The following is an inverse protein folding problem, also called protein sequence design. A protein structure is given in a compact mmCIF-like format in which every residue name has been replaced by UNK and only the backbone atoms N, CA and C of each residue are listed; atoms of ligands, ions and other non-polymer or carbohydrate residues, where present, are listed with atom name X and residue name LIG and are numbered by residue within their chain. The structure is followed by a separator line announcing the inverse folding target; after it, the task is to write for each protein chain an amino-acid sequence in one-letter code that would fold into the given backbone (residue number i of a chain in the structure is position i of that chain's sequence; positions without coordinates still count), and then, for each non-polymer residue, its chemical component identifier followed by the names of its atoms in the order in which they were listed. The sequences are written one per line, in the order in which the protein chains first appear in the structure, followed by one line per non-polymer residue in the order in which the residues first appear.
data_IF_307101695720
#
_entry.id   IF_307101695720
#
_cell.length_a   1.000
_cell.length_b   1.000
_cell.length_c   1.000
_cell.angle_alpha   90.00
_cell.angle_beta   90.00
_cell.angle_gamma   90.00
#
_symmetry.space_group_name_H-M   'P 1'
#
loop_
_entity.id
_entity.type
_entity.pdbx_description
1 polymer ?
#
# COMPACT_ATOMS: atom_id res chain seq x y z
N UNK A 1 59.97 14.97 53.42
CA UNK A 1 59.78 14.20 51.94
C UNK A 1 58.58 13.16 51.46
N UNK A 2 57.72 13.55 50.20
CA UNK A 2 56.66 12.65 49.66
C UNK A 2 55.27 14.02 49.26
N UNK A 3 54.89 14.47 48.29
CA UNK A 3 54.23 15.28 47.86
C UNK A 3 53.12 14.72 47.53
N UNK A 4 51.89 14.11 47.84
CA UNK A 4 51.04 13.85 47.12
C UNK A 4 49.91 14.49 46.38
N UNK A 5 50.17 14.59 45.18
CA UNK A 5 49.60 15.44 44.02
C UNK A 5 48.04 14.92 44.17
N UNK A 6 46.85 15.57 44.07
CA UNK A 6 46.10 15.92 43.01
C UNK A 6 46.55 16.88 41.34
N UNK A 7 45.71 16.91 40.58
CA UNK A 7 44.45 16.50 40.68
C UNK A 7 44.65 15.90 38.68
N UNK A 8 43.33 15.56 38.16
CA UNK A 8 42.93 15.25 37.18
C UNK A 8 41.41 14.93 36.83
N UNK A 9 41.10 16.27 37.11
CA UNK A 9 39.27 16.31 36.33
C UNK A 9 39.63 15.92 34.95
N UNK A 10 39.31 15.23 34.24
CA UNK A 10 39.13 14.82 32.67
C UNK A 10 37.58 15.19 32.21
N UNK A 11 37.70 16.32 31.53
CA UNK A 11 35.95 16.60 31.17
C UNK A 11 35.73 15.67 30.10
N UNK A 12 34.87 14.90 30.27
CA UNK A 12 33.83 13.97 29.56
C UNK A 12 32.64 14.34 29.76
N UNK A 13 32.23 15.49 29.69
CA UNK A 13 30.64 15.57 29.42
C UNK A 13 30.25 16.70 28.13
N UNK A 14 31.27 16.76 27.22
CA UNK A 14 31.01 17.66 25.89
C UNK A 14 30.69 16.77 24.82
N UNK A 15 31.42 15.53 24.71
CA UNK A 15 31.64 14.82 23.64
C UNK A 15 30.63 13.94 23.19
N UNK A 16 29.53 13.43 24.40
CA UNK A 16 28.34 12.25 23.89
C UNK A 16 27.11 13.10 23.29
N UNK A 17 26.73 14.52 23.14
CA UNK A 17 25.95 15.07 22.59
C UNK A 17 25.94 15.33 21.13
N UNK A 18 27.33 15.42 20.83
CA UNK A 18 27.36 15.48 19.08
C UNK A 18 27.81 13.95 18.42
N UNK A 19 28.17 12.95 18.84
CA UNK A 19 27.42 11.71 18.40
C UNK A 19 26.32 11.28 18.52
N UNK A 20 25.19 11.46 19.32
CA UNK A 20 23.63 11.20 18.88
C UNK A 20 22.79 12.02 17.81
N UNK A 21 23.33 13.48 17.70
CA UNK A 21 22.75 14.89 16.70
C UNK A 21 23.42 13.72 15.08
N UNK A 22 24.35 13.06 15.11
CA UNK A 22 24.80 12.71 13.74
C UNK A 22 23.95 11.63 13.40
N UNK A 23 23.74 10.54 14.22
CA UNK A 23 23.04 9.51 14.51
C UNK A 23 21.36 9.67 13.90
N UNK A 24 21.14 11.00 14.19
CA UNK A 24 19.22 11.14 13.73
C UNK A 24 19.45 11.76 12.29
N UNK A 25 20.10 11.46 11.59
CA UNK A 25 19.91 11.76 9.95
C UNK A 25 20.12 10.85 9.28
N UNK A 26 20.73 10.04 9.49
CA UNK A 26 20.38 9.07 9.28
C UNK A 26 19.27 7.73 8.83
N UNK A 27 18.48 8.17 9.46
CA UNK A 27 17.27 7.82 9.85
C UNK A 27 15.83 8.56 8.53
N UNK A 28 16.44 9.53 7.74
CA UNK A 28 15.50 10.23 6.97
C UNK A 28 15.29 9.97 5.69
N UNK A 29 15.77 8.52 5.49
CA UNK A 29 15.80 8.55 3.80
C UNK A 29 15.36 7.36 2.87
N UNK A 30 14.28 6.98 4.04
CA UNK A 30 13.48 5.56 2.90
C UNK A 30 12.10 6.29 2.54
N UNK A 31 12.14 7.81 1.72
CA UNK A 31 11.17 7.74 1.39
C UNK A 31 10.42 6.78 0.31
N UNK A 32 9.49 6.02 0.53
CA UNK A 32 8.97 4.79 -0.45
C UNK A 32 8.03 5.32 -1.56
N UNK A 33 8.92 5.46 -2.47
CA UNK A 33 8.65 6.29 -3.61
C UNK A 33 6.60 5.47 -3.66
N UNK A 34 5.75 6.90 -4.27
CA UNK A 34 4.86 7.06 -3.92
C UNK A 34 4.28 6.11 -5.21
N UNK A 35 3.31 5.41 -5.14
CA UNK A 35 3.05 4.81 -6.59
C UNK A 35 2.80 5.43 -7.29
N UNK A 36 2.16 6.62 -7.59
CA UNK A 36 2.08 7.99 -8.40
C UNK A 36 3.06 8.00 -9.24
N UNK A 37 4.22 8.53 -8.42
CA UNK A 37 5.59 8.59 -9.00
C UNK A 37 6.30 7.66 -10.04
N UNK A 38 6.39 6.35 -9.53
CA UNK A 38 6.82 5.11 -10.43
C UNK A 38 6.08 4.74 -11.70
N UNK A 39 4.06 5.68 -11.44
CA UNK A 39 3.46 5.39 -12.92
C UNK A 39 4.30 6.45 -13.90
N UNK A 40 4.35 7.72 -13.33
CA UNK A 40 4.90 8.93 -14.07
C UNK A 40 6.24 8.79 -14.65
N UNK A 41 6.99 8.22 -14.16
CA UNK A 41 8.17 7.36 -14.34
C UNK A 41 8.41 6.60 -15.37
N UNK A 42 7.91 5.33 -15.39
CA UNK A 42 7.46 4.57 -16.17
C UNK A 42 7.01 5.27 -18.18
N UNK A 43 5.55 6.02 -17.62
CA UNK A 43 5.54 6.47 -18.69
C UNK A 43 5.26 8.11 -18.55
N UNK A 44 6.84 9.00 -19.09
CA UNK A 44 6.79 10.44 -18.60
C UNK A 44 6.24 11.29 -20.03
N UNK A 45 6.20 10.81 -21.04
CA UNK A 45 5.90 10.81 -22.29
C UNK A 45 4.03 11.31 -22.08
N UNK A 46 3.74 10.19 -21.43
CA UNK A 46 2.01 9.77 -21.13
C UNK A 46 1.84 11.18 -20.54
N UNK A 47 2.53 11.39 -19.07
CA UNK A 47 2.33 12.57 -18.17
C UNK A 47 2.72 14.02 -18.79
N UNK A 48 3.40 14.19 -19.60
CA UNK A 48 3.61 15.49 -20.00
C UNK A 48 3.12 15.91 -21.32
N UNK A 49 2.16 14.70 -21.81
CA UNK A 49 0.88 15.18 -22.63
C UNK A 49 0.06 15.86 -22.03
N UNK A 50 -0.22 15.40 -20.62
CA UNK A 50 -1.23 16.12 -19.70
C UNK A 50 -1.57 17.51 -19.64
N UNK A 51 -2.86 18.19 -19.19
CA UNK A 51 -2.67 19.89 -19.23
C UNK A 51 -1.78 19.80 -17.76
N UNK A 52 -1.26 21.43 -17.79
CA UNK A 52 -0.29 21.52 -16.05
C UNK A 52 -1.51 20.92 -15.15
N UNK A 53 -2.62 21.52 -14.79
CA UNK A 53 -3.49 21.44 -13.86
C UNK A 53 -4.32 19.62 -14.12
N UNK A 54 -4.06 19.00 -14.80
CA UNK A 54 -4.03 17.61 -15.09
C UNK A 54 -3.26 16.75 -14.48
N UNK A 55 -1.60 17.36 -14.41
CA UNK A 55 -0.61 16.85 -14.30
C UNK A 55 -0.32 17.26 -12.76
N UNK A 56 -0.88 18.66 -11.70
CA UNK A 56 -0.89 18.37 -10.64
C UNK A 56 -1.85 17.42 -9.23
N UNK A 57 -2.83 17.14 -10.26
CA UNK A 57 -3.97 16.73 -9.37
C UNK A 57 -3.62 14.60 -9.63
N UNK A 58 -3.15 14.85 -11.19
CA UNK A 58 -2.27 12.74 -10.70
C UNK A 58 -1.20 13.10 -10.36
N UNK A 59 -0.08 14.15 -9.75
CA UNK A 59 0.64 13.98 -9.03
C UNK A 59 0.32 13.73 -7.28
N UNK A 60 -0.92 14.54 -6.69
CA UNK A 60 -1.87 13.91 -5.64
C UNK A 60 -2.70 12.95 -5.83
N UNK A 61 -3.12 12.11 -6.78
CA UNK A 61 -3.75 10.77 -7.26
C UNK A 61 -5.48 11.18 -7.32
N UNK A 62 -5.57 12.39 -7.05
CA UNK A 62 -6.82 12.94 -8.02
C UNK A 62 -7.27 12.84 -9.36
N UNK A 63 -8.26 12.77 -8.91
CA UNK A 63 -9.09 12.39 -10.38
C UNK A 63 -10.55 13.39 -10.20
N UNK A 64 -10.61 14.32 -11.29
CA UNK A 64 -11.69 15.33 -11.65
C UNK A 64 -12.52 15.27 -12.91
N UNK A 65 -13.76 15.64 -13.21
CA UNK A 65 -14.28 15.28 -14.28
C UNK A 65 -13.76 16.64 -15.53
N UNK A 66 -13.65 15.58 -16.84
CA UNK A 66 -12.52 16.05 -18.22
C UNK A 66 -11.32 15.58 -17.94
N UNK A 67 -10.71 14.53 -17.38
CA UNK A 67 -9.87 14.25 -17.50
C UNK A 67 -9.65 13.29 -18.21
N UNK A 68 -9.10 13.07 -18.91
CA UNK A 68 -8.78 11.43 -19.74
C UNK A 68 -8.03 10.21 -19.42
N UNK A 69 -8.77 9.09 -19.80
CA UNK A 69 -8.08 8.44 -19.64
C UNK A 69 -7.02 7.94 -18.39
N UNK A 70 -5.75 8.62 -19.81
CA UNK A 70 -4.40 8.22 -19.46
C UNK A 70 -4.23 8.83 -18.01
N UNK A 71 -4.83 10.30 -17.44
CA UNK A 71 -4.72 10.80 -16.49
C UNK A 71 -4.83 10.11 -15.34
N UNK A 72 -6.18 9.23 -15.38
CA UNK A 72 -6.70 8.56 -14.68
C UNK A 72 -5.74 6.93 -14.03
N UNK A 73 -5.51 6.42 -15.37
CA UNK A 73 -4.90 5.87 -15.35
C UNK A 73 -2.92 5.88 -14.58
N UNK A 74 -2.65 7.28 -14.69
CA UNK A 74 -1.41 7.69 -13.87
C UNK A 74 -2.08 8.12 -12.60
N UNK A 75 -3.07 8.22 -12.19
CA UNK A 75 -3.85 9.10 -10.79
C UNK A 75 -3.58 7.74 -10.08
N UNK A 76 -4.47 7.07 -10.43
CA UNK A 76 -5.01 5.55 -9.98
C UNK A 76 -4.52 4.57 -10.26
N UNK A 77 -3.90 4.25 -11.70
CA UNK A 77 -3.71 2.67 -12.06
C UNK A 77 -4.27 1.99 -12.96
N UNK A 78 -4.20 1.14 -12.81
CA UNK A 78 -4.80 -0.25 -13.51
C UNK A 78 -5.76 -0.26 -13.11
N UNK A 79 -6.92 -0.20 -13.53
CA UNK A 79 -8.60 -0.77 -12.89
C UNK A 79 -8.34 -2.07 -12.77
N UNK A 80 -9.29 -3.06 -11.60
CA UNK A 80 -9.68 -4.19 -11.64
C UNK A 80 -10.49 -4.93 -12.62
N UNK A 81 -11.80 -3.95 -13.00
CA UNK A 81 -12.90 -4.48 -14.18
C UNK A 81 -13.07 -2.74 -14.68
N UNK A 82 -13.66 -3.37 -16.08
CA UNK A 82 -13.54 -2.73 -16.93
C UNK A 82 -15.06 -2.89 -17.94
N UNK A 83 -16.25 -2.40 -17.42
CA UNK A 83 -17.59 -2.58 -17.89
C UNK A 83 -17.82 -1.55 -19.32
N UNK A 84 -18.14 -2.16 -20.29
CA UNK A 84 -18.85 -1.40 -21.59
C UNK A 84 -20.36 -1.49 -21.61
N UNK A 85 -20.49 -0.26 -22.19
CA UNK A 85 -22.29 0.13 -22.26
C UNK A 85 -22.22 1.07 -23.24
N UNK A 86 -23.64 1.71 -23.04
CA UNK A 86 -24.31 2.58 -23.47
C UNK A 86 -25.60 3.31 -22.46
N UNK A 87 -25.06 4.97 -22.51
CA UNK A 87 -26.18 5.37 -22.10
C UNK A 87 -26.67 6.65 -22.59
N UNK A 88 -27.91 6.78 -22.52
CA UNK A 88 -28.82 8.11 -23.57
C UNK A 88 -27.93 8.32 -25.10
N UNK A 89 -28.00 6.81 -25.90
CA UNK A 89 -27.75 6.28 -26.62
C UNK A 89 -25.80 6.48 -27.23
N UNK A 90 -24.86 7.53 -26.48
CA UNK A 90 -23.61 7.01 -26.28
C UNK A 90 -23.03 6.03 -25.78
N UNK A 91 -21.88 5.81 -26.36
CA UNK A 91 -20.79 4.86 -25.75
C UNK A 91 -20.60 5.23 -24.68
N UNK A 92 -20.69 4.47 -23.28
CA UNK A 92 -20.05 4.35 -21.73
C UNK A 92 -19.19 3.59 -21.66
N UNK A 93 -18.30 4.05 -20.74
CA UNK A 93 -17.06 2.74 -19.99
C UNK A 93 -16.91 3.06 -18.54
N UNK A 94 -16.77 1.91 -17.96
CA UNK A 94 -17.28 2.35 -16.46
C UNK A 94 -15.63 1.29 -15.71
N UNK A 95 -14.68 2.31 -15.07
CA UNK A 95 -13.96 1.63 -14.42
C UNK A 95 -13.89 1.58 -12.98
N UNK A 96 -13.77 0.11 -12.53
CA UNK A 96 -13.54 -0.36 -10.97
C UNK A 96 -11.96 -0.65 -10.47
N UNK A 97 -12.48 -0.32 -9.52
CA UNK A 97 -11.52 -0.35 -8.37
C UNK A 97 -11.97 -1.45 -7.44
N UNK A 98 -11.34 -2.19 -6.42
CA UNK A 98 -11.72 -3.15 -5.61
C UNK A 98 -10.87 -2.78 -4.65
N UNK A 99 -10.86 -2.94 -3.73
CA UNK A 99 -10.19 -3.25 -2.12
C UNK A 99 -10.47 -4.26 -1.77
N UNK A 100 -9.39 -5.16 -1.06
CA UNK A 100 -9.76 -6.67 -0.32
C UNK A 100 -9.52 -6.14 1.22
N UNK A 101 -10.99 -6.45 1.51
CA UNK A 101 -11.13 -6.38 3.24
C UNK A 101 -10.59 -7.83 3.87
N UNK A 102 -9.76 -8.12 4.57
CA UNK A 102 -10.22 -9.22 5.21
C UNK A 102 -11.82 -9.28 6.21
N UNK A 103 -12.41 -10.29 6.12
CA UNK A 103 -13.74 -11.21 6.61
C UNK A 103 -13.11 -11.58 8.26
N UNK A 104 -12.78 -9.92 8.70
CA UNK A 104 -12.21 -9.97 10.76
C UNK A 104 -13.46 -10.01 11.04
N UNK A 105 -14.01 -11.63 11.31
CA UNK A 105 -15.53 -11.96 12.38
C UNK A 105 -15.54 -13.60 12.37
N UNK A 106 -14.51 -13.76 11.63
CA UNK A 106 -14.40 -15.48 11.74
C UNK A 106 -12.95 -15.88 13.20
N UNK A 107 -12.59 -14.71 13.81
CA UNK A 107 -11.69 -14.94 14.67
C UNK A 107 -11.87 -14.12 16.30
N UNK A 108 -13.30 -15.19 16.71
CA UNK A 108 -13.79 -14.71 17.84
C UNK A 108 -13.44 -16.23 18.45
N UNK A 109 -12.50 -16.35 19.35
CA UNK A 109 -12.92 -17.63 20.69
C UNK A 109 -11.66 -18.86 19.58
N UNK A 110 -10.42 -18.29 20.26
CA UNK A 110 -9.51 -19.76 20.48
C UNK A 110 -8.41 -20.03 20.01
N UNK A 111 -7.36 -18.27 19.78
CA UNK A 111 -5.95 -19.02 19.36
C UNK A 111 -5.42 -17.62 20.30
N UNK A 112 -4.77 -18.10 21.33
CA UNK A 112 -4.10 -17.15 22.28
C UNK A 112 -2.81 -16.85 21.23
N UNK A 113 -2.76 -15.56 21.90
CA UNK A 113 -0.90 -15.11 22.29
C UNK A 113 0.07 -16.19 21.76
N UNK A 114 0.98 -15.85 21.17
CA UNK A 114 2.52 -16.78 20.68
C UNK A 114 3.34 -15.89 19.56
N UNK A 115 4.09 -15.00 19.99
CA UNK A 115 5.58 -14.59 19.81
C UNK A 115 6.05 -16.03 19.73
N UNK A 116 7.10 -16.71 18.51
CA UNK A 116 7.42 -18.14 18.29
C UNK A 116 8.56 -18.04 17.19
N UNK A 117 9.54 -17.53 17.22
CA UNK A 117 10.99 -17.95 16.11
C UNK A 117 10.64 -19.47 16.07
N UNK A 118 10.99 -20.39 15.57
CA UNK A 118 12.24 -21.96 15.75
C UNK A 118 10.90 -22.32 14.85
N UNK A 119 11.70 -22.94 13.72
CA UNK A 119 11.43 -24.50 12.62
C UNK A 119 12.05 -25.46 13.40
N UNK A 120 11.40 -26.80 13.11
CA UNK A 120 11.99 -28.04 13.58
C UNK A 120 11.14 -28.99 12.44
N UNK A 121 11.71 -29.57 11.65
CA UNK A 121 11.31 -30.90 10.87
C UNK A 121 10.95 -31.82 11.93
N UNK A 122 9.82 -32.63 11.86
CA UNK A 122 9.50 -34.01 11.93
C UNK A 122 8.89 -34.63 11.04
N UNK A 123 8.99 -35.86 10.37
CA UNK A 123 9.24 -36.54 9.20
C UNK A 123 7.67 -37.64 10.14
N UNK A 124 6.84 -37.42 9.18
CA UNK A 124 5.51 -38.43 9.69
C UNK A 124 6.01 -39.73 8.53
N UNK A 125 6.47 -40.51 8.42
CA UNK A 125 6.35 -42.02 7.54
C UNK A 125 4.81 -42.83 7.81
N UNK A 126 4.40 -43.16 6.36
CA UNK A 126 3.38 -44.19 6.00
C UNK A 126 3.31 -44.74 7.35
N UNK A 127 1.79 -44.61 7.68
CA UNK A 127 0.58 -45.55 7.64
C UNK A 127 -0.62 -45.02 7.30
N UNK A 128 -0.84 -46.16 6.26
CA UNK A 128 -2.45 -46.07 5.57
C UNK A 128 -3.60 -45.43 6.35
N UNK A 129 -4.43 -45.15 5.59
CA UNK A 129 -5.61 -45.11 5.28
C UNK A 129 -6.68 -44.29 6.30
N UNK A 130 -6.83 -43.08 6.25
CA UNK A 130 -7.73 -42.26 6.90
C UNK A 130 -8.73 -41.96 5.22
N UNK A 131 -9.96 -42.20 5.67
CA UNK A 131 -11.51 -41.65 5.82
C UNK A 131 -11.81 -40.51 5.99
N UNK A 132 -12.06 -39.56 5.98
CA UNK A 132 -12.59 -38.40 6.62
C UNK A 132 -11.69 -37.41 7.40
N UNK A 133 -11.33 -36.40 7.42
CA UNK A 133 -12.56 -34.92 6.68
C UNK A 133 -11.64 -34.19 6.83
N UNK A 134 -11.43 -33.81 5.11
CA UNK A 134 -11.06 -32.24 4.80
C UNK A 134 -11.84 -31.17 5.37
N UNK A 135 -10.70 -30.67 6.47
CA UNK A 135 -11.27 -29.38 7.08
C UNK A 135 -11.45 -28.28 6.03
N UNK A 136 -12.40 -28.12 5.89
CA UNK A 136 -12.78 -27.11 5.22
C UNK A 136 -12.13 -25.48 5.62
N UNK A 137 -11.38 -25.48 7.25
CA UNK A 137 -11.47 -24.68 7.67
C UNK A 137 -10.10 -23.40 7.41
N UNK A 138 -9.63 -24.34 6.45
CA UNK A 138 -8.15 -23.34 5.98
C UNK A 138 -8.33 -23.02 4.88
N UNK A 139 -9.56 -23.33 3.63
CA UNK A 139 -9.28 -23.31 2.55
C UNK A 139 -10.27 -21.54 1.88
N UNK A 140 -10.26 -21.02 2.55
CA UNK A 140 -10.66 -19.63 2.59
C UNK A 140 -10.70 -18.73 3.27
N UNK A 141 -9.44 -17.71 3.51
CA UNK A 141 -10.01 -16.51 4.52
C UNK A 141 -10.83 -15.48 3.54
N UNK A 142 -11.76 -15.99 4.26
CA UNK A 142 -12.96 -14.96 3.25
C UNK A 142 -12.62 -13.59 3.26
N UNK A 143 -11.85 -13.38 1.92
CA UNK A 143 -11.65 -11.83 1.47
C UNK A 143 -12.85 -11.49 0.97
N UNK A 144 -13.10 -10.34 1.29
CA UNK A 144 -14.59 -9.52 0.53
C UNK A 144 -14.05 -8.53 -0.65
N UNK A 145 -14.02 -8.63 -1.85
CA UNK A 145 -13.80 -7.56 -2.58
C UNK A 145 -15.21 -6.37 -2.49
N UNK A 146 -14.54 -4.91 -2.01
CA UNK A 146 -15.48 -4.45 -1.69
C UNK A 146 -15.30 -3.02 -2.92
N UNK A 147 -15.88 -2.85 -3.52
CA UNK A 147 -15.83 -1.59 -4.49
C UNK A 147 -15.35 -0.07 -3.61
N UNK A 148 -14.15 0.00 -4.08
CA UNK A 148 -13.15 0.76 -3.31
C UNK A 148 -13.83 2.32 -4.61
N UNK A 149 -13.33 2.56 -5.72
CA UNK A 149 -13.47 3.34 -6.55
C UNK A 149 -14.18 2.97 -8.01
N UNK A 150 -15.13 3.85 -8.52
CA UNK A 150 -15.71 4.05 -10.13
C UNK A 150 -15.08 5.26 -10.78
N UNK A 151 -15.12 5.13 -11.79
CA UNK A 151 -14.67 6.41 -12.82
C UNK A 151 -15.41 5.88 -14.25
N UNK A 152 -16.55 6.85 -14.47
CA UNK A 152 -17.57 6.71 -15.90
C UNK A 152 -16.71 7.84 -16.87
N UNK A 153 -16.72 7.21 -18.26
CA UNK A 153 -15.86 7.96 -19.07
C UNK A 153 -17.25 8.27 -20.34
N UNK A 154 -17.08 9.31 -20.71
CA UNK A 154 -18.16 9.52 -21.90
C UNK A 154 -16.60 9.92 -22.84
N UNK A 155 -17.19 8.64 -24.38
CA UNK A 155 -15.63 9.03 -25.03
C UNK A 155 -14.41 8.89 -24.29
N UNK A 156 -13.41 9.45 -24.03
CA UNK A 156 -12.30 9.67 -23.65
C UNK A 156 -12.21 10.65 -22.26
N UNK A 157 -13.27 11.08 -22.03
CA UNK A 157 -13.55 12.18 -20.99
C UNK A 157 -14.16 11.50 -19.33
N UNK A 158 -13.43 11.72 -18.49
CA UNK A 158 -14.30 11.35 -16.95
C UNK A 158 -15.54 12.48 -17.32
N UNK A 159 -16.77 11.83 -16.79
CA UNK A 159 -17.96 12.41 -16.82
C UNK A 159 -18.50 11.92 -15.23
N UNK A 160 -17.87 11.07 -14.20
CA UNK A 160 -18.56 10.94 -13.01
C UNK A 160 -17.33 10.07 -12.13
N UNK A 161 -16.72 10.41 -11.38
CA UNK A 161 -15.97 9.75 -10.15
C UNK A 161 -16.47 9.44 -8.74
N UNK A 162 -16.84 8.08 -8.05
CA UNK A 162 -16.75 7.93 -6.46
C UNK A 162 -15.33 6.99 -6.34
N UNK A 163 -15.41 7.64 -4.91
CA UNK A 163 -14.08 6.76 -3.81
C UNK A 163 -14.62 6.43 -2.49
N UNK A 164 -14.53 5.42 -2.26
CA UNK A 164 -14.56 5.46 -1.13
C UNK A 164 -14.04 5.56 -0.20
N UNK A 165 -14.15 6.61 0.91
CA UNK A 165 -13.25 7.21 1.97
C UNK A 165 -12.96 5.98 2.85
N UNK A 166 -11.84 5.70 3.69
CA UNK A 166 -11.71 4.28 4.32
C UNK A 166 -12.53 5.47 5.46
N UNK A 167 -13.11 4.15 6.73
CA UNK A 167 -13.95 4.28 7.45
C UNK A 167 -12.62 4.70 8.96
#
# INVERSE_FOLDING_TARGET
MHPKRAPEDGPRCRRGLAAVALAAVFLAGCETMSPVDRRVERDPALFNALPESHQALVRQGKVKEGMSKDAVFLAWGRPHEIKQGSRDGKSNETWLWFDRESAAGMVSLGVGYGYGYGGHYGYIEDFGHSYGCRSPFWDDFAYRERLAATVEFSGDKVVAWERSQGR
#
